data_IF_785865050959
#
_entry.id   IF_785865050959
#
_cell.length_a   1.000
_cell.length_b   1.000
_cell.length_c   1.000
_cell.angle_alpha   90.00
_cell.angle_beta   90.00
_cell.angle_gamma   90.00
#
_symmetry.space_group_name_H-M   'P 1'
#
loop_
_entity.id
_entity.type
_entity.pdbx_description
1 polymer ?
#
# COMPACT_ATOMS: atom_id res chain seq x y z
N UNK A 1 8.34 21.61 0.47
CA UNK A 1 8.86 19.82 0.46
C UNK A 1 8.18 19.21 1.49
N UNK A 2 8.05 19.33 3.21
CA UNK A 2 7.29 18.46 3.80
C UNK A 2 5.68 18.91 3.58
N UNK A 3 5.54 20.26 3.80
CA UNK A 3 4.00 20.83 3.65
C UNK A 3 3.58 19.95 2.28
N UNK A 4 4.52 20.39 1.60
CA UNK A 4 3.76 20.26 -0.07
C UNK A 4 3.54 18.62 -0.15
N UNK A 5 3.77 17.47 0.38
CA UNK A 5 3.21 16.04 0.07
C UNK A 5 2.24 16.09 0.96
N UNK A 6 2.40 16.43 1.54
CA UNK A 6 0.93 16.55 2.85
C UNK A 6 -0.29 17.20 2.21
N UNK A 7 -0.25 18.02 1.86
CA UNK A 7 -1.25 18.79 1.27
C UNK A 7 -1.44 18.31 -0.24
N UNK A 8 -0.58 17.79 -0.65
CA UNK A 8 -0.82 16.42 -2.07
C UNK A 8 -2.04 15.71 -1.55
N UNK A 9 -1.55 15.16 -0.21
CA UNK A 9 -1.82 13.87 -0.23
C UNK A 9 -3.41 14.23 0.68
N UNK A 10 -3.95 15.42 1.66
CA UNK A 10 -5.19 16.05 1.69
C UNK A 10 -5.66 16.34 0.48
N UNK A 11 -5.32 16.81 -1.05
CA UNK A 11 -5.93 17.17 -1.79
C UNK A 11 -6.56 16.00 -2.69
N UNK A 12 -5.73 14.87 -2.40
CA UNK A 12 -6.59 13.57 -3.31
C UNK A 12 -7.22 12.63 -2.63
N UNK A 13 -7.30 12.82 -1.22
CA UNK A 13 -8.13 11.72 -0.11
C UNK A 13 -7.14 10.60 0.12
N UNK A 14 -5.96 10.62 0.00
CA UNK A 14 -4.92 9.83 -0.09
C UNK A 14 -5.33 8.60 0.93
N UNK A 15 -5.23 8.99 1.91
CA UNK A 15 -5.70 7.79 3.19
C UNK A 15 -6.95 7.24 3.07
N UNK A 16 -8.13 7.97 2.72
CA UNK A 16 -9.25 7.11 2.23
C UNK A 16 -9.39 6.34 1.31
N UNK A 17 -9.02 6.88 0.01
CA UNK A 17 -8.37 6.06 -0.93
C UNK A 17 -7.73 4.65 -0.55
N UNK A 18 -6.40 4.70 -0.10
CA UNK A 18 -5.75 3.50 0.54
C UNK A 18 -6.41 2.84 1.59
N UNK A 19 -6.79 3.16 2.22
CA UNK A 19 -8.13 2.24 3.24
C UNK A 19 -8.71 1.55 2.30
N UNK A 20 -9.60 1.92 1.29
CA UNK A 20 -10.67 1.49 0.84
C UNK A 20 -10.18 0.45 -0.31
N UNK A 21 -8.75 0.88 -0.34
CA UNK A 21 -8.36 -0.29 -1.72
C UNK A 21 -7.74 -1.32 -1.11
N UNK A 22 -7.01 -1.10 0.16
CA UNK A 22 -6.56 -2.14 1.07
C UNK A 22 -7.80 -2.98 1.46
N UNK A 23 -9.03 -2.61 1.80
CA UNK A 23 -9.98 -3.46 2.34
C UNK A 23 -10.68 -4.32 1.19
N UNK A 24 -10.63 -3.94 -0.15
CA UNK A 24 -10.68 -4.45 -1.12
C UNK A 24 -9.58 -5.53 -1.32
N UNK A 25 -8.54 -5.42 -1.47
CA UNK A 25 -7.63 -6.27 -1.81
C UNK A 25 -7.40 -7.51 -0.92
N UNK A 26 -7.75 -6.59 0.87
CA UNK A 26 -7.89 -8.02 2.10
C UNK A 26 -8.95 -9.21 1.95
N UNK A 27 -9.74 -8.33 1.17
CA UNK A 27 -11.22 -9.37 1.39
C UNK A 27 -10.73 -10.38 -0.19
N UNK A 28 -10.24 -9.84 -1.00
CA UNK A 28 -10.19 -11.03 -2.37
C UNK A 28 -9.56 -11.79 -1.92
N UNK A 29 -7.77 -11.19 -1.48
CA UNK A 29 -7.53 -12.30 -0.60
C UNK A 29 -7.66 -13.43 0.79
N UNK A 30 -8.86 -12.67 1.17
CA UNK A 30 -9.58 -13.82 1.79
C UNK A 30 -10.63 -15.04 1.55
N UNK A 31 -11.08 -14.82 0.16
CA UNK A 31 -11.64 -15.50 -0.96
C UNK A 31 -10.82 -16.57 -1.77
N UNK A 32 -9.73 -15.42 -2.62
CA UNK A 32 -8.82 -16.03 -3.66
C UNK A 32 -8.14 -17.41 -2.92
N UNK A 33 -7.22 -16.89 -1.67
CA UNK A 33 -5.99 -17.72 -1.39
C UNK A 33 -6.41 -17.62 0.35
N UNK A 34 -7.96 -18.49 0.48
CA UNK A 34 -8.05 -18.62 1.84
C UNK A 34 -7.09 -19.82 2.52
N UNK A 35 -6.47 -20.83 2.13
CA UNK A 35 -5.64 -21.58 2.21
C UNK A 35 -4.59 -20.83 3.53
N UNK A 36 -3.51 -20.01 2.38
CA UNK A 36 -2.68 -18.95 2.92
C UNK A 36 -3.33 -17.86 4.13
N UNK A 37 -4.28 -17.30 4.11
CA UNK A 37 -4.53 -17.13 4.56
C UNK A 37 -5.07 -17.55 5.86
N UNK A 38 -5.45 -18.52 6.07
CA UNK A 38 -6.01 -19.56 7.57
C UNK A 38 -3.90 -19.72 8.01
N UNK A 39 -3.14 -19.83 7.29
CA UNK A 39 -1.59 -20.20 7.74
C UNK A 39 -0.79 -18.66 8.51
N UNK A 40 -1.22 -17.99 7.87
CA UNK A 40 -1.19 -16.58 8.41
C UNK A 40 -1.99 -16.02 9.60
N UNK A 41 -2.78 -16.02 9.49
CA UNK A 41 -3.81 -15.02 10.65
C UNK A 41 -4.82 -16.45 11.39
N UNK A 42 -4.61 -17.79 10.85
CA UNK A 42 -5.59 -18.59 11.62
C UNK A 42 -6.47 -18.71 11.99
N UNK A 43 -7.25 -20.22 11.75
CA UNK A 43 -8.73 -20.70 11.94
C UNK A 43 -9.50 -19.83 12.62
N UNK A 44 -8.80 -19.05 13.98
CA UNK A 44 -9.65 -18.37 14.33
C UNK A 44 -9.59 -16.95 14.53
N UNK A 45 -9.59 -16.27 12.64
CA UNK A 45 -9.00 -15.05 12.61
C UNK A 45 -10.65 -14.42 13.55
N UNK A 46 -10.15 -12.91 14.08
CA UNK A 46 -10.56 -11.85 14.47
C UNK A 46 -10.47 -10.56 14.14
N UNK A 47 -11.00 -9.94 13.22
CA UNK A 47 -11.25 -8.50 12.78
C UNK A 47 -10.83 -7.47 14.06
N UNK A 48 -11.03 -8.18 15.24
CA UNK A 48 -10.76 -7.00 16.77
C UNK A 48 -9.09 -6.84 16.81
N UNK A 49 -8.49 -7.93 15.79
CA UNK A 49 -7.16 -7.78 16.62
C UNK A 49 -6.46 -7.24 15.15
N UNK A 50 -6.90 -7.20 14.27
CA UNK A 50 -6.66 -6.37 12.70
C UNK A 50 -6.33 -5.21 13.08
N UNK A 51 -5.04 -4.55 13.14
CA UNK A 51 -4.83 -2.78 12.53
C UNK A 51 -4.54 -2.62 11.70
N UNK A 52 -5.15 -1.45 11.00
CA UNK A 52 -4.80 -0.78 9.78
C UNK A 52 -5.18 0.84 9.77
N UNK A 53 -3.76 1.25 9.88
CA UNK A 53 -3.84 2.71 9.49
C UNK A 53 -3.25 3.25 8.37
N UNK A 54 -3.14 3.69 7.52
CA UNK A 54 -2.00 4.32 7.23
C UNK A 54 -0.89 5.16 8.26
N UNK A 55 0.69 4.68 7.92
CA UNK A 55 1.35 5.01 8.64
C UNK A 55 2.48 6.14 7.58
N UNK A 56 2.49 6.36 6.36
CA UNK A 56 3.23 6.94 5.72
C UNK A 56 2.91 7.05 4.06
N UNK A 57 3.11 8.56 4.14
CA UNK A 57 3.46 8.41 2.11
C UNK A 57 4.38 9.23 2.06
N UNK A 58 5.15 8.29 0.50
CA UNK A 58 6.48 8.78 -0.09
C UNK A 58 6.80 8.92 -1.47
N UNK A 59 7.15 10.85 -1.42
CA UNK A 59 7.58 10.89 -3.04
C UNK A 59 8.74 9.35 -3.56
N UNK A 60 8.47 9.15 -5.09
CA UNK A 60 9.27 8.13 -5.13
C UNK A 60 9.67 8.25 -6.99
N UNK A 61 11.09 9.32 -7.18
CA UNK A 61 11.78 9.67 -8.36
C UNK A 61 12.24 7.86 -8.90
N UNK A 62 11.37 7.68 -10.36
CA UNK A 62 11.40 6.47 -10.39
C UNK A 62 12.46 6.69 -11.30
N UNK A 63 13.33 7.91 -12.04
CA UNK A 63 14.54 7.59 -12.73
C UNK A 63 15.16 8.11 -11.91
N UNK A 64 16.07 8.15 -10.99
CA UNK A 64 16.84 8.89 -10.45
C UNK A 64 18.14 8.77 -11.31
N UNK A 65 18.72 7.87 -12.48
CA UNK A 65 19.46 8.06 -13.09
C UNK A 65 19.30 7.78 -14.73
N UNK A 66 19.13 9.21 -15.17
CA UNK A 66 18.42 9.26 -16.77
C UNK A 66 19.50 8.62 -17.63
N UNK A 67 20.65 8.25 -17.10
CA UNK A 67 21.59 7.55 -18.34
C UNK A 67 21.44 5.60 -18.01
N UNK A 68 20.70 5.33 -17.38
CA UNK A 68 20.61 4.00 -16.96
C UNK A 68 19.21 3.58 -17.33
N UNK A 69 18.77 2.66 -17.98
CA UNK A 69 17.69 2.23 -18.36
C UNK A 69 17.78 0.86 -17.59
N UNK A 70 17.33 0.80 -16.50
CA UNK A 70 16.56 -0.16 -16.13
C UNK A 70 15.17 -0.52 -16.51
N UNK A 71 14.56 -0.98 -17.18
CA UNK A 71 13.50 -0.91 -17.67
C UNK A 71 12.61 -1.93 -17.10
N UNK A 72 12.98 -2.90 -16.83
CA UNK A 72 12.22 -3.82 -15.57
C UNK A 72 11.96 -3.19 -14.66
N UNK A 73 12.00 -2.31 -13.99
CA UNK A 73 11.83 -1.96 -12.38
C UNK A 73 11.83 0.04 -12.39
N UNK A 74 11.35 0.44 -13.80
CA UNK A 74 10.65 1.28 -13.96
C UNK A 74 9.53 1.28 -14.25
N UNK A 75 8.56 2.76 -13.86
CA UNK A 75 7.04 3.12 -14.61
C UNK A 75 7.10 4.01 -15.36
N UNK A 76 8.20 4.42 -15.25
CA UNK A 76 8.87 6.18 -16.58
C UNK A 76 7.83 6.81 -16.03
N UNK A 77 7.68 7.35 -14.83
CA UNK A 77 7.27 8.14 -14.19
C UNK A 77 7.23 8.51 -12.84
N UNK A 78 7.47 9.91 -12.15
CA UNK A 78 7.28 9.74 -10.65
C UNK A 78 6.26 9.19 -10.01
N UNK A 79 6.22 8.89 -9.22
CA UNK A 79 5.22 8.59 -8.36
C UNK A 79 4.73 8.41 -6.50
N UNK A 80 4.12 8.68 -6.25
CA UNK A 80 3.45 8.71 -4.82
C UNK A 80 3.11 7.36 -4.22
N UNK A 81 3.78 6.77 -2.72
CA UNK A 81 3.42 5.59 -2.23
C UNK A 81 2.89 5.82 -0.90
N UNK A 82 1.88 5.60 -0.09
CA UNK A 82 0.89 4.88 0.55
C UNK A 82 1.12 3.93 1.33
N UNK A 83 1.50 3.69 2.42
CA UNK A 83 2.00 2.65 3.41
C UNK A 83 1.57 2.06 4.41
N UNK A 84 0.27 1.15 4.71
CA UNK A 84 -0.39 0.62 5.27
C UNK A 84 0.17 -0.48 5.82
N UNK A 85 0.63 -0.53 6.97
CA UNK A 85 1.12 -1.76 7.52
C UNK A 85 0.18 -2.98 8.24
N UNK A 86 0.12 -4.22 8.08
CA UNK A 86 -0.88 -5.11 8.41
C UNK A 86 -0.06 -5.73 9.69
N UNK A 87 -1.31 -5.38 10.75
CA UNK A 87 -0.50 -5.58 11.94
C UNK A 87 -2.23 -6.51 12.65
N UNK A 88 -1.55 -7.72 13.05
CA UNK A 88 -2.39 -8.83 13.79
C UNK A 88 -1.95 -9.40 14.80
N UNK A 89 -2.87 -8.94 15.65
CA UNK A 89 -2.53 -9.42 17.30
C UNK A 89 -1.01 -8.71 17.32
N UNK A 90 -1.01 -7.71 17.54
CA UNK A 90 0.17 -6.90 17.86
C UNK A 90 1.87 -7.18 17.23
N UNK A 91 1.59 -8.17 16.14
CA UNK A 91 2.39 -8.32 15.14
C UNK A 91 2.93 -7.94 13.91
N UNK A 92 3.68 -6.93 13.01
CA UNK A 92 3.27 -6.69 12.15
C UNK A 92 3.46 -8.17 10.92
N UNK A 93 2.89 -8.08 10.52
CA UNK A 93 3.17 -9.66 9.30
C UNK A 93 2.73 -9.06 7.48
N UNK A 94 2.87 -7.97 7.72
CA UNK A 94 2.94 -7.30 6.45
C UNK A 94 2.66 -5.83 6.03
N UNK A 95 2.86 -5.25 4.62
CA UNK A 95 2.46 -4.11 4.76
C UNK A 95 1.66 -4.26 2.85
N UNK A 96 0.63 -3.45 2.76
CA UNK A 96 0.06 -2.63 1.73
C UNK A 96 0.68 -1.68 1.46
N UNK A 97 0.61 -1.21 -0.09
CA UNK A 97 1.20 -0.58 -0.58
C UNK A 97 0.48 -0.14 -1.40
N UNK A 98 -0.46 1.31 -1.39
CA UNK A 98 -0.55 2.11 -2.73
C UNK A 98 0.02 2.89 -3.61
N UNK A 99 0.23 2.77 -4.91
CA UNK A 99 0.59 3.77 -6.09
C UNK A 99 0.15 4.84 -6.50
N UNK A 100 -0.02 5.87 -6.80
CA UNK A 100 -0.70 6.89 -7.28
C UNK A 100 0.61 7.85 -8.25
N UNK A 101 -0.11 8.09 -9.58
CA UNK A 101 0.47 9.12 -10.48
C UNK A 101 0.43 10.64 -8.72
N UNK A 102 1.34 11.50 -9.61
CA UNK A 102 1.31 12.65 -9.37
C UNK A 102 0.00 13.66 -9.35
N UNK A 103 -1.01 13.09 -10.39
CA UNK A 103 -2.51 14.01 -10.06
C UNK A 103 -3.54 12.90 -9.19
N UNK A 104 -2.76 11.86 -8.46
CA UNK A 104 -3.97 11.52 -7.08
C UNK A 104 -4.35 10.28 -7.96
N UNK A 105 -4.27 9.88 -9.37
CA UNK A 105 -4.74 8.31 -9.74
C UNK A 105 -4.45 7.16 -9.28
N UNK A 106 -4.78 6.01 -8.70
CA UNK A 106 -4.45 4.83 -8.54
C UNK A 106 -3.91 4.37 -9.91
N UNK A 107 -2.73 3.74 -9.70
CA UNK A 107 -2.03 2.93 -10.77
C UNK A 107 -1.82 1.34 -10.70
N UNK A 108 -1.49 1.41 -9.21
CA UNK A 108 -0.83 0.05 -8.94
C UNK A 108 -0.78 -0.57 -7.49
N UNK A 109 -1.30 -1.35 -6.80
CA UNK A 109 -0.90 -1.88 -5.04
C UNK A 109 0.19 -3.29 -5.30
N UNK A 110 0.31 -3.05 -3.99
CA UNK A 110 1.31 -4.45 -3.20
C UNK A 110 0.44 -4.86 -2.24
N UNK A 111 0.33 -6.07 -2.21
CA UNK A 111 0.07 -6.55 -1.11
C UNK A 111 0.87 -7.73 -0.70
N UNK A 112 1.56 -7.32 0.60
CA UNK A 112 2.66 -8.23 0.42
C UNK A 112 2.68 -8.75 2.26
N UNK A 113 2.58 -9.98 2.39
CA UNK A 113 3.03 -10.65 4.06
C UNK A 113 4.42 -10.90 4.02
N UNK A 114 4.97 -11.16 5.29
CA UNK A 114 6.19 -11.18 5.93
C UNK A 114 6.63 -13.04 6.42
#
# INVERSE_FOLDING_TARGET
MINELKQWAIKYDIEKISLASFWLSFNNYIEEDSSEFREVFGDDFDHAFLTVNMESVALFLDKWNETKDNELLSYGFDYVVSYIPIVYKTKKIGLYKLLFTLEGEVFDDFFILE
#
